data_IF_866860816584
#
_entry.id   IF_866860816584
#
_cell.length_a   1.000
_cell.length_b   1.000
_cell.length_c   1.000
_cell.angle_alpha   90.00
_cell.angle_beta   90.00
_cell.angle_gamma   90.00
#
_symmetry.space_group_name_H-M   'P 1'
#
loop_
_entity.id
_entity.type
_entity.pdbx_description
1 polymer ?
#
# COMPACT_ATOMS: atom_id res chain seq x y z
N UNK A 1 6.63 -11.10 19.66
CA UNK A 1 6.33 -9.29 19.44
C UNK A 1 7.69 -8.90 19.37
N UNK A 2 8.85 -9.27 20.50
CA UNK A 2 9.92 -8.45 20.04
C UNK A 2 11.17 -8.71 18.72
N UNK A 3 9.97 -9.86 17.91
CA UNK A 3 10.59 -9.62 16.83
C UNK A 3 9.79 -9.65 16.13
N UNK A 4 8.91 -8.79 16.18
CA UNK A 4 8.19 -7.89 15.28
C UNK A 4 8.23 -6.41 15.59
N UNK A 5 9.08 -6.23 16.95
CA UNK A 5 9.87 -4.96 16.70
C UNK A 5 11.01 -4.77 16.14
N UNK A 6 11.60 -5.51 16.24
CA UNK A 6 13.01 -6.12 15.87
C UNK A 6 12.40 -6.39 13.87
N UNK A 7 12.18 -7.01 13.85
CA UNK A 7 11.92 -7.44 12.29
C UNK A 7 10.96 -6.27 11.22
N UNK A 8 10.19 -5.59 12.06
CA UNK A 8 9.57 -4.41 11.30
C UNK A 8 9.22 -2.78 11.90
N UNK A 9 9.86 -2.94 12.97
CA UNK A 9 10.28 -1.75 13.92
C UNK A 9 9.12 -0.81 14.35
N UNK A 10 7.48 -1.98 14.02
CA UNK A 10 6.57 -1.45 14.28
C UNK A 10 5.61 -2.66 14.68
N UNK A 11 5.67 -3.00 16.22
CA UNK A 11 4.76 -4.00 16.67
C UNK A 11 3.13 -3.24 16.37
N UNK A 12 2.35 -4.19 16.27
CA UNK A 12 0.70 -3.93 16.22
C UNK A 12 0.10 -2.69 16.97
N UNK A 13 0.44 -2.75 17.67
CA UNK A 13 -0.28 -1.83 19.05
C UNK A 13 0.94 -1.01 19.25
N UNK A 14 0.95 0.46 18.87
CA UNK A 14 2.49 1.41 19.43
C UNK A 14 1.31 2.65 20.12
N UNK A 15 1.79 2.88 21.23
CA UNK A 15 0.92 3.85 22.09
C UNK A 15 2.04 4.21 22.64
N UNK A 16 2.05 6.05 22.64
CA UNK A 16 2.81 7.20 23.04
C UNK A 16 2.61 7.25 24.79
N UNK A 17 3.59 7.13 25.63
CA UNK A 17 3.15 7.19 27.09
C UNK A 17 3.41 8.73 27.23
N UNK A 18 2.40 8.88 28.45
CA UNK A 18 1.77 9.98 28.70
C UNK A 18 2.51 10.32 30.16
N UNK A 19 2.29 11.61 30.16
CA UNK A 19 2.76 12.55 31.69
C UNK A 19 4.26 11.89 31.59
N UNK A 20 5.12 11.90 33.12
CA UNK A 20 6.61 11.82 33.21
C UNK A 20 7.32 10.65 32.12
N UNK A 21 6.73 10.04 31.29
CA UNK A 21 7.44 8.88 30.59
C UNK A 21 7.16 9.37 29.32
N UNK A 22 6.61 11.36 29.00
CA UNK A 22 6.60 11.18 27.74
C UNK A 22 7.33 11.27 26.87
N UNK A 23 7.15 10.91 25.36
CA UNK A 23 8.27 10.64 24.46
C UNK A 23 8.61 9.17 24.42
N UNK A 24 8.47 8.47 25.41
CA UNK A 24 8.85 7.12 25.34
C UNK A 24 7.55 6.70 24.65
N UNK A 25 7.45 5.30 23.78
CA UNK A 25 6.66 4.34 23.26
C UNK A 25 6.46 2.96 23.87
N UNK A 26 5.10 2.54 24.26
CA UNK A 26 4.92 1.22 24.48
C UNK A 26 4.45 0.32 23.55
N UNK A 27 4.36 -1.04 23.41
CA UNK A 27 3.59 -1.95 23.13
C UNK A 27 3.23 -2.50 24.09
N UNK A 28 2.00 -3.25 23.70
CA UNK A 28 1.04 -4.23 24.75
C UNK A 28 1.69 -5.61 24.55
N UNK A 29 2.60 -6.57 25.47
CA UNK A 29 2.95 -7.67 25.48
C UNK A 29 2.16 -8.43 25.97
N UNK A 30 0.82 -8.03 26.34
CA UNK A 30 -0.30 -9.21 26.81
C UNK A 30 0.09 -9.26 28.56
N UNK A 31 -0.88 -10.67 29.10
CA UNK A 31 -0.54 -10.50 30.13
C UNK A 31 -1.62 -11.83 30.75
N UNK A 32 -1.79 -12.80 32.12
CA UNK A 32 -3.03 -13.41 32.30
C UNK A 32 -3.95 -12.69 32.64
N UNK A 33 -5.11 -12.45 31.92
CA UNK A 33 -6.23 -12.22 31.15
C UNK A 33 -6.06 -10.54 30.81
N UNK A 34 -5.51 -10.08 30.28
CA UNK A 34 -5.66 -8.96 29.24
C UNK A 34 -3.96 -8.02 29.17
N UNK A 35 -4.16 -6.95 29.24
CA UNK A 35 -2.73 -5.87 28.39
C UNK A 35 -2.16 -5.27 29.91
N UNK A 36 -1.28 -6.35 30.14
CA UNK A 36 -1.08 -6.09 31.73
C UNK A 36 0.28 -5.62 31.75
N UNK A 37 1.54 -6.05 30.69
CA UNK A 37 2.66 -5.59 30.58
C UNK A 37 2.78 -5.01 29.02
N UNK A 38 4.30 -4.28 29.26
CA UNK A 38 4.11 -3.60 27.67
C UNK A 38 5.62 -3.39 27.83
N UNK A 39 6.30 -3.34 26.53
CA UNK A 39 7.77 -3.10 26.22
C UNK A 39 7.73 -1.61 25.75
N UNK A 40 8.44 -1.01 26.54
CA UNK A 40 8.80 0.26 26.73
C UNK A 40 10.00 0.39 25.88
N UNK A 41 9.81 1.19 24.69
CA UNK A 41 11.09 1.70 23.68
C UNK A 41 11.44 3.21 22.86
N UNK A 42 12.42 3.36 22.85
CA UNK A 42 12.34 4.91 21.79
C UNK A 42 13.35 4.67 20.43
N UNK A 43 12.96 5.91 19.96
CA UNK A 43 13.54 5.56 18.59
C UNK A 43 14.73 6.83 18.39
N UNK A 44 15.84 6.97 17.57
CA UNK A 44 16.25 8.03 17.52
C UNK A 44 15.36 9.45 17.48
N UNK A 45 16.11 10.11 18.14
CA UNK A 45 15.55 11.16 18.44
C UNK A 45 14.06 11.93 19.41
N UNK A 46 14.03 10.57 19.56
CA UNK A 46 13.06 10.60 20.61
C UNK A 46 13.34 11.11 22.28
N UNK A 47 12.40 12.68 22.39
CA UNK A 47 12.80 13.40 23.62
C UNK A 47 13.58 12.69 24.63
N UNK A 48 13.47 11.42 25.33
CA UNK A 48 14.38 11.13 26.21
C UNK A 48 15.42 10.60 25.62
N UNK A 49 15.44 9.92 24.62
CA UNK A 49 17.28 9.28 23.81
C UNK A 49 17.93 10.27 23.11
N UNK A 50 17.42 11.54 22.43
CA UNK A 50 17.81 12.66 21.79
C UNK A 50 19.25 12.36 22.09
N UNK A 51 19.46 12.61 23.29
CA UNK A 51 20.93 12.84 23.42
C UNK A 51 22.38 11.69 23.38
N UNK A 52 21.45 10.72 23.16
CA UNK A 52 22.53 9.45 23.19
C UNK A 52 23.26 9.51 21.67
N UNK A 53 22.84 10.18 20.82
CA UNK A 53 23.04 9.98 19.25
C UNK A 53 22.80 9.05 18.24
N UNK A 54 21.91 8.49 18.57
CA UNK A 54 21.26 7.28 17.67
C UNK A 54 21.41 7.01 16.27
N UNK A 55 21.90 6.74 15.70
CA UNK A 55 22.01 6.27 13.99
C UNK A 55 19.86 6.33 13.67
N UNK A 56 19.65 6.71 12.51
CA UNK A 56 18.16 7.22 12.34
C UNK A 56 17.17 6.19 12.26
N UNK A 57 18.25 4.81 12.19
CA UNK A 57 17.30 3.29 11.98
C UNK A 57 17.39 2.73 13.52
N UNK A 58 18.15 3.35 14.39
CA UNK A 58 17.76 2.65 15.79
C UNK A 58 17.42 2.81 16.13
N UNK A 59 16.77 1.74 17.50
CA UNK A 59 15.63 1.72 18.37
C UNK A 59 16.60 1.63 19.57
N UNK A 60 16.03 2.07 21.26
CA UNK A 60 16.05 1.29 22.05
C UNK A 60 15.73 0.54 22.84
N UNK A 61 15.42 -0.78 23.14
CA UNK A 61 14.04 -1.06 24.15
C UNK A 61 14.61 -0.90 25.38
N UNK A 62 14.21 -0.51 26.49
CA UNK A 62 14.41 -0.07 27.61
C UNK A 62 14.02 -1.02 28.61
N UNK A 63 13.09 -1.25 29.24
CA UNK A 63 12.21 -2.47 29.92
C UNK A 63 10.80 -2.94 29.51
N UNK A 64 10.45 -3.90 30.23
CA UNK A 64 9.10 -4.62 29.83
C UNK A 64 8.32 -4.04 31.79
N UNK A 65 7.07 -2.99 31.60
CA UNK A 65 6.39 -2.97 33.12
C UNK A 65 5.29 -3.27 32.64
N UNK A 66 4.90 -3.14 33.85
CA UNK A 66 3.39 -3.45 33.79
C UNK A 66 2.68 -1.95 34.06
N UNK A 67 1.55 -2.33 33.79
CA UNK A 67 0.28 -1.24 33.29
C UNK A 67 0.27 -0.47 34.29
N UNK A 68 0.13 -0.26 35.03
CA UNK A 68 -0.05 0.21 36.85
C UNK A 68 1.66 1.27 37.12
N UNK A 69 2.73 1.07 36.07
CA UNK A 69 4.07 1.46 36.29
C UNK A 69 4.01 2.84 34.97
N UNK A 70 2.87 2.63 34.21
CA UNK A 70 2.77 3.50 33.28
C UNK A 70 3.27 5.33 33.48
N UNK A 71 2.99 5.73 34.65
CA UNK A 71 2.79 7.10 35.33
C UNK A 71 3.78 7.02 35.49
N UNK A 72 4.96 6.59 35.79
CA UNK A 72 6.53 7.02 36.31
C UNK A 72 7.41 7.13 35.59
N UNK A 73 8.38 8.10 35.20
CA UNK A 73 9.59 8.46 34.59
C UNK A 73 10.74 7.31 34.45
N UNK A 74 10.96 6.88 33.33
CA UNK A 74 11.98 6.09 32.89
C UNK A 74 13.03 6.91 32.37
N UNK A 75 14.17 6.74 33.10
CA UNK A 75 15.65 6.87 32.92
C UNK A 75 16.19 6.34 31.48
N UNK A 76 16.39 7.14 30.19
CA UNK A 76 17.29 6.08 29.24
C UNK A 76 19.01 5.93 29.88
N UNK A 77 19.12 6.92 31.17
CA UNK A 77 20.83 6.63 31.43
C UNK A 77 21.53 7.44 30.25
N UNK A 78 22.66 6.94 30.59
CA UNK A 78 24.17 7.08 29.41
C UNK A 78 24.46 6.07 28.51
N UNK A 79 24.91 6.53 27.53
CA UNK A 79 25.39 5.27 25.79
C UNK A 79 25.91 3.91 26.86
N UNK A 80 26.35 3.98 28.06
CA UNK A 80 27.11 2.96 28.80
C UNK A 80 25.96 2.15 29.40
N UNK A 81 25.08 2.53 29.48
CA UNK A 81 24.06 1.59 30.05
C UNK A 81 23.12 0.68 28.76
N UNK A 82 23.37 0.90 27.93
CA UNK A 82 23.03 -0.22 26.67
C UNK A 82 24.38 -1.32 26.49
N UNK A 83 23.28 -2.09 25.61
CA UNK A 83 23.92 -2.97 24.62
C UNK A 83 23.61 -3.13 23.21
N UNK A 84 24.88 -3.02 22.65
CA UNK A 84 24.69 -3.36 21.21
C UNK A 84 23.67 -4.18 21.02
N UNK A 85 22.76 -4.78 20.16
CA UNK A 85 23.04 -6.37 20.13
C UNK A 85 23.13 -6.40 18.06
N UNK A 86 23.63 -6.69 17.93
CA UNK A 86 24.79 -7.29 16.60
C UNK A 86 23.06 -7.85 15.63
N UNK A 87 23.06 -8.06 14.58
CA UNK A 87 22.41 -8.77 13.26
C UNK A 87 22.77 -9.69 13.47
N UNK A 88 23.48 -10.32 13.69
CA UNK A 88 24.18 -11.42 14.07
C UNK A 88 23.09 -12.13 15.19
N UNK A 89 23.12 -11.70 16.17
CA UNK A 89 22.69 -12.36 17.64
C UNK A 89 21.00 -12.33 17.50
N UNK A 90 20.58 -11.15 16.46
CA UNK A 90 19.11 -11.46 15.91
C UNK A 90 19.01 -12.55 14.89
N UNK A 91 19.67 -12.90 13.88
CA UNK A 91 19.23 -14.01 12.97
C UNK A 91 19.89 -14.73 13.84
N UNK A 92 20.56 -15.30 14.80
CA UNK A 92 20.96 -16.44 15.00
C UNK A 92 19.92 -17.78 16.02
N UNK A 93 18.76 -16.86 16.60
CA UNK A 93 18.07 -16.97 17.51
C UNK A 93 16.82 -18.08 16.72
N UNK A 94 16.53 -18.01 15.59
CA UNK A 94 15.61 -18.43 15.08
C UNK A 94 14.28 -17.45 15.25
N UNK A 95 14.16 -16.67 15.72
CA UNK A 95 12.99 -15.78 16.01
C UNK A 95 12.98 -14.83 14.88
N UNK A 96 13.28 -14.84 13.92
CA UNK A 96 13.00 -14.07 12.66
C UNK A 96 13.14 -14.89 11.48
N UNK A 97 12.08 -15.24 11.13
CA UNK A 97 11.77 -16.46 10.01
C UNK A 97 12.52 -15.40 9.03
N UNK A 98 13.30 -15.63 8.54
CA UNK A 98 14.08 -15.14 7.28
C UNK A 98 12.92 -14.97 5.98
N UNK A 99 13.66 -14.17 5.39
CA UNK A 99 12.71 -14.12 4.30
C UNK A 99 13.08 -15.32 3.30
N UNK A 100 11.94 -16.28 2.88
CA UNK A 100 12.34 -17.43 2.16
C UNK A 100 12.91 -17.27 0.99
N UNK A 101 13.68 -18.06 0.51
CA UNK A 101 14.56 -17.60 -0.71
C UNK A 101 13.75 -16.99 -2.14
N UNK A 102 12.83 -17.59 -2.49
CA UNK A 102 11.36 -17.12 -3.20
C UNK A 102 11.50 -15.52 -2.80
N UNK A 103 11.16 -15.21 -1.83
CA UNK A 103 10.68 -13.92 -1.56
C UNK A 103 12.04 -13.16 -1.34
N UNK A 104 13.16 -13.40 -1.44
CA UNK A 104 14.47 -12.65 -1.61
C UNK A 104 14.62 -12.77 -3.02
N UNK A 105 14.54 -13.29 -4.02
CA UNK A 105 14.98 -13.41 -5.20
C UNK A 105 13.73 -12.79 -5.73
N UNK A 106 12.31 -12.42 -5.33
CA UNK A 106 11.65 -11.21 -5.72
C UNK A 106 11.83 -9.99 -5.36
N UNK A 107 12.43 -9.68 -4.53
CA UNK A 107 12.97 -8.48 -3.63
C UNK A 107 13.43 -7.65 -4.75
N UNK A 108 14.92 -8.74 -4.58
CA UNK A 108 16.40 -8.68 -5.87
C UNK A 108 15.95 -8.59 -6.92
N UNK A 109 14.63 -9.35 -8.32
CA UNK A 109 14.87 -9.18 -9.18
C UNK A 109 14.85 -7.97 -9.51
N UNK A 110 15.51 -7.58 -10.76
CA UNK A 110 16.14 -6.76 -11.89
C UNK A 110 15.45 -6.42 -13.10
N UNK A 111 13.98 -6.73 -12.88
CA UNK A 111 12.91 -7.17 -14.04
C UNK A 111 11.81 -5.91 -14.23
N UNK A 112 11.37 -5.60 -15.28
CA UNK A 112 10.33 -5.07 -15.66
C UNK A 112 8.93 -5.40 -15.23
N UNK A 113 8.60 -6.23 -14.83
CA UNK A 113 7.56 -6.61 -14.70
C UNK A 113 7.80 -8.26 -13.58
N UNK A 114 7.09 -8.18 -12.45
CA UNK A 114 7.01 -8.96 -11.45
C UNK A 114 5.62 -9.25 -10.96
N UNK A 115 5.56 -10.44 -10.93
CA UNK A 115 4.25 -10.56 -10.43
C UNK A 115 4.31 -12.15 -9.13
N UNK A 116 3.84 -11.23 -8.20
CA UNK A 116 3.93 -11.68 -6.52
C UNK A 116 2.36 -12.85 -6.29
N UNK A 117 2.54 -13.87 -6.31
CA UNK A 117 1.18 -15.04 -5.88
C UNK A 117 1.61 -15.52 -4.65
N UNK A 118 0.75 -15.03 -3.92
CA UNK A 118 0.98 -16.48 -2.62
C UNK A 118 -0.82 -16.29 -1.39
N UNK A 119 -1.04 -17.03 -0.72
CA UNK A 119 -1.59 -17.44 0.71
C UNK A 119 -2.07 -16.29 1.00
N UNK A 120 -2.88 -16.46 1.45
CA UNK A 120 -2.87 -15.06 2.84
C UNK A 120 -1.93 -15.50 4.09
N UNK A 121 -1.60 -14.27 4.62
CA UNK A 121 0.00 -14.60 5.50
C UNK A 121 0.97 -14.65 4.81
N UNK A 122 1.33 -15.25 3.63
CA UNK A 122 3.01 -15.62 2.96
C UNK A 122 3.78 -14.23 2.56
N UNK A 123 3.55 -13.50 3.81
CA UNK A 123 4.45 -12.27 3.67
C UNK A 123 4.83 -11.56 2.19
N UNK A 124 3.21 -11.37 1.70
CA UNK A 124 3.33 -10.96 0.30
C UNK A 124 3.05 -9.01 0.22
N UNK A 125 2.57 -8.97 1.60
CA UNK A 125 2.94 -7.23 1.72
C UNK A 125 4.39 -6.82 2.16
N UNK A 126 5.23 -7.95 2.90
CA UNK A 126 6.05 -7.58 3.26
C UNK A 126 7.40 -7.95 1.84
N UNK A 127 6.82 -8.44 1.02
CA UNK A 127 7.86 -8.29 0.04
C UNK A 127 7.76 -6.80 -0.84
N UNK A 128 6.08 -6.92 -1.30
CA UNK A 128 6.83 -5.45 -2.01
C UNK A 128 6.68 -4.28 -1.15
N UNK A 129 6.93 -4.17 0.07
CA UNK A 129 7.62 -3.19 1.00
C UNK A 129 8.80 -3.33 0.29
N UNK A 130 9.65 -4.83 0.99
CA UNK A 130 11.09 -4.48 1.29
C UNK A 130 11.26 -4.63 -0.47
N UNK A 131 10.67 -4.46 -1.45
CA UNK A 131 11.31 -4.46 -2.64
C UNK A 131 11.28 -2.53 -3.14
N UNK A 132 10.40 -2.06 -2.47
CA UNK A 132 10.38 -0.64 -2.71
C UNK A 132 11.41 0.08 -2.05
N UNK A 133 12.05 -0.72 -0.90
CA UNK A 133 13.03 0.07 -0.27
C UNK A 133 14.53 -0.40 -0.65
N UNK A 134 14.65 -1.43 -1.58
CA UNK A 134 15.42 -2.13 -2.44
C UNK A 134 15.48 -1.07 -3.93
N UNK A 135 15.15 -0.19 -3.48
CA UNK A 135 15.24 0.84 -4.61
C UNK A 135 15.49 1.87 -4.53
N UNK A 136 16.73 2.63 -3.53
CA UNK A 136 17.36 3.79 -3.05
C UNK A 136 17.51 4.62 -4.37
N UNK A 137 16.96 6.03 -4.18
CA UNK A 137 17.15 6.36 -5.12
C UNK A 137 16.22 6.86 -6.55
N UNK A 138 15.21 6.23 -6.38
CA UNK A 138 14.34 6.30 -7.55
C UNK A 138 13.39 6.86 -6.64
N UNK A 139 12.52 7.25 -7.54
CA UNK A 139 10.56 7.76 -7.09
C UNK A 139 10.33 6.55 -7.64
N UNK A 140 9.45 5.80 -6.26
CA UNK A 140 8.53 4.65 -6.20
C UNK A 140 7.26 5.38 -5.89
N UNK A 141 6.18 4.84 -6.67
CA UNK A 141 4.87 4.91 -6.08
C UNK A 141 4.50 3.48 -5.91
N UNK A 142 4.12 3.44 -4.77
CA UNK A 142 3.21 2.17 -3.98
C UNK A 142 1.59 2.49 -3.62
N UNK A 143 0.76 1.74 -4.49
CA UNK A 143 -0.38 1.81 -4.65
C UNK A 143 -1.14 0.63 -4.24
N UNK A 144 -1.72 0.92 -3.10
CA UNK A 144 -3.01 -0.25 -2.54
C UNK A 144 -4.35 0.24 -2.53
N UNK A 145 -5.20 -0.59 -2.13
CA UNK A 145 -6.72 -0.85 -2.44
C UNK A 145 -7.59 0.43 -1.19
N UNK A 146 -7.33 0.48 0.11
CA UNK A 146 -7.74 1.20 0.94
C UNK A 146 -7.45 2.24 1.83
N UNK A 147 -7.33 3.66 2.21
CA UNK A 147 -6.71 4.46 3.05
C UNK A 147 -6.47 4.16 3.95
N UNK A 148 -6.94 3.08 4.58
CA UNK A 148 -5.72 2.85 6.03
C UNK A 148 -4.87 1.53 5.56
N UNK A 149 -4.94 0.85 4.51
CA UNK A 149 -3.83 0.41 3.61
C UNK A 149 -2.43 1.72 3.68
N UNK A 150 -2.86 2.45 2.82
CA UNK A 150 -2.02 3.36 2.25
C UNK A 150 -1.79 4.36 3.75
N UNK A 151 -2.01 5.01 4.70
CA UNK A 151 -1.51 5.42 5.88
C UNK A 151 -0.35 4.25 7.01
N UNK A 152 -0.97 2.85 6.55
CA UNK A 152 0.22 2.03 7.10
C UNK A 152 1.19 1.89 6.37
N UNK A 153 1.27 1.87 4.75
CA UNK A 153 2.12 2.38 4.25
C UNK A 153 3.09 3.27 4.24
N UNK A 154 2.42 4.61 4.65
CA UNK A 154 3.06 5.51 4.54
C UNK A 154 3.75 5.51 6.21
N UNK A 155 3.15 5.49 6.94
CA UNK A 155 3.90 4.77 8.03
C UNK A 155 5.16 4.13 8.22
N UNK A 156 4.89 2.99 7.43
CA UNK A 156 6.39 2.00 7.23
C UNK A 156 7.43 2.63 6.73
N UNK A 157 6.91 3.40 5.75
CA UNK A 157 8.00 4.13 4.22
C UNK A 157 8.90 5.44 5.02
N UNK A 158 7.62 6.02 5.56
CA UNK A 158 8.49 7.19 6.51
C UNK A 158 9.58 6.82 7.50
N UNK A 159 9.38 5.49 7.90
CA UNK A 159 10.23 5.21 8.89
C UNK A 159 11.17 4.18 8.65
N UNK A 160 10.93 3.33 7.70
CA UNK A 160 12.19 2.27 7.18
C UNK A 160 12.80 2.58 5.93
N UNK A 161 12.50 3.90 4.94
CA UNK A 161 12.58 4.03 3.37
C UNK A 161 14.38 4.99 4.08
N UNK A 162 15.51 5.18 3.50
CA UNK A 162 16.53 5.98 3.36
C UNK A 162 16.12 7.44 2.99
N UNK A 163 15.31 7.30 1.41
CA UNK A 163 14.44 8.51 1.37
C UNK A 163 13.27 8.66 1.38
N UNK A 164 12.61 8.53 1.98
CA UNK A 164 10.95 8.78 2.39
C UNK A 164 10.25 9.32 1.08
N UNK A 165 10.92 10.61 1.36
CA UNK A 165 10.30 11.88 -0.13
C UNK A 165 10.54 11.28 -1.09
N UNK A 166 11.30 10.20 -1.52
CA UNK A 166 10.98 9.33 -2.91
C UNK A 166 9.82 8.50 -3.09
N UNK A 167 9.28 8.29 -2.51
CA UNK A 167 8.10 7.13 -1.97
C UNK A 167 7.03 7.85 -1.74
N UNK A 168 5.71 7.39 -3.10
CA UNK A 168 4.51 8.19 -3.14
C UNK A 168 4.00 7.16 -2.71
N UNK A 169 2.78 7.09 -1.55
CA UNK A 169 1.82 5.88 -1.60
C UNK A 169 0.47 6.71 -1.67
N UNK A 170 -0.28 5.69 -2.67
CA UNK A 170 -2.09 6.38 -2.59
C UNK A 170 -2.39 4.86 -2.75
N UNK A 171 -3.78 5.39 -2.68
CA UNK A 171 -5.02 4.45 -3.30
C UNK A 171 -5.33 4.68 -4.80
N UNK A 172 -5.72 3.57 -5.05
CA UNK A 172 -6.52 3.97 -6.79
C UNK A 172 -7.33 5.48 -6.91
N UNK A 173 -8.19 5.50 -6.16
CA UNK A 173 -9.27 6.73 -5.86
C UNK A 173 -8.22 8.33 -5.96
N UNK A 174 -7.26 8.04 -4.98
CA UNK A 174 -6.16 9.00 -4.54
C UNK A 174 -5.31 8.92 -6.06
N UNK A 175 -5.00 8.44 -6.67
CA UNK A 175 -3.80 8.36 -7.91
C UNK A 175 -5.38 8.92 -9.29
N UNK A 176 -6.43 8.63 -9.49
CA UNK A 176 -7.37 9.11 -10.29
C UNK A 176 -7.38 10.44 -10.19
N UNK A 177 -7.84 10.63 -8.74
CA UNK A 177 -8.18 12.35 -8.83
C UNK A 177 -6.72 13.28 -8.89
N UNK A 178 -5.01 12.71 -8.82
CA UNK A 178 -4.47 13.31 -9.34
C UNK A 178 -4.24 13.38 -10.49
N UNK A 179 -4.34 12.74 -11.33
CA UNK A 179 -3.88 12.41 -12.72
C UNK A 179 -5.26 12.52 -14.04
N UNK A 180 -6.35 12.56 -12.98
CA UNK A 180 -7.38 13.30 -13.46
C UNK A 180 -8.81 14.10 -12.45
N UNK A 181 -7.69 15.66 -11.98
CA UNK A 181 -8.79 15.93 -11.05
C UNK A 181 -10.60 16.15 -11.87
N UNK A 182 -10.71 16.28 -12.86
CA UNK A 182 -12.12 16.22 -12.91
C UNK A 182 -12.92 15.02 -13.03
N UNK A 183 -12.09 13.88 -12.38
CA UNK A 183 -12.87 12.51 -12.32
C UNK A 183 -13.47 12.79 -11.20
N UNK A 184 -15.00 11.96 -11.09
CA UNK A 184 -16.09 12.23 -9.69
C UNK A 184 -15.50 11.58 -9.02
N UNK A 185 -15.46 12.01 -7.51
CA UNK A 185 -14.96 11.96 -6.35
C UNK A 185 -15.07 10.52 -5.47
N UNK A 186 -16.06 9.77 -6.13
CA UNK A 186 -16.64 8.39 -5.51
C UNK A 186 -16.75 7.99 -6.94
N UNK A 187 -16.09 6.85 -7.38
CA UNK A 187 -16.87 5.76 -7.87
C UNK A 187 -17.27 4.71 -6.76
N UNK A 188 -18.37 4.50 -7.57
CA UNK A 188 -19.56 3.91 -7.01
C UNK A 188 -18.39 2.12 -6.96
N UNK A 189 -19.33 1.41 -5.78
CA UNK A 189 -18.47 0.25 -5.50
C UNK A 189 -18.64 -0.92 -6.64
N UNK A 190 -17.46 -1.56 -7.13
CA UNK A 190 -17.49 -2.21 -8.32
C UNK A 190 -18.58 -3.56 -7.97
N UNK A 191 -18.81 -4.05 -6.67
CA UNK A 191 -20.14 -4.86 -7.69
C UNK A 191 -21.64 -3.77 -7.29
N UNK A 192 -22.02 -2.30 -7.00
CA UNK A 192 -23.12 -1.83 -7.40
C UNK A 192 -22.78 -1.51 -9.16
N UNK A 193 -21.61 -1.13 -9.59
CA UNK A 193 -21.40 -0.72 -11.30
C UNK A 193 -22.01 -1.77 -11.74
N UNK A 194 -21.29 -3.49 -11.93
CA UNK A 194 -21.65 -4.80 -12.54
C UNK A 194 -23.17 -4.69 -12.08
N UNK A 195 -23.31 -4.09 -10.91
CA UNK A 195 -25.18 -4.79 -10.87
C UNK A 195 -25.93 -3.82 -12.17
N UNK A 196 -25.58 -2.50 -11.98
CA UNK A 196 -25.93 -1.71 -13.32
C UNK A 196 -25.80 -1.94 -14.69
N UNK A 197 -24.75 -2.48 -14.67
CA UNK A 197 -24.38 -3.49 -16.52
C UNK A 197 -25.29 -4.37 -16.37
N UNK A 198 -25.37 -5.43 -15.63
CA UNK A 198 -26.10 -6.51 -15.30
C UNK A 198 -27.28 -6.30 -15.76
N UNK A 199 -28.32 -5.13 -15.09
CA UNK A 199 -29.65 -4.72 -15.27
C UNK A 199 -29.85 -4.03 -17.12
N UNK A 200 -28.75 -3.57 -17.40
CA UNK A 200 -28.70 -2.72 -18.82
C UNK A 200 -28.57 -3.82 -19.93
N UNK A 201 -27.65 -5.06 -19.38
CA UNK A 201 -27.70 -6.13 -20.43
C UNK A 201 -28.88 -7.08 -20.17
N UNK A 202 -29.78 -7.02 -19.49
CA UNK A 202 -31.40 -7.74 -19.31
C UNK A 202 -31.83 -6.96 -20.05
N UNK A 203 -32.31 -6.00 -20.62
CA UNK A 203 -32.86 -5.00 -21.05
C UNK A 203 -32.48 -4.69 -22.33
N UNK A 204 -31.38 -5.22 -22.50
CA UNK A 204 -30.72 -4.73 -24.54
C UNK A 204 -31.29 -5.80 -25.01
N UNK A 205 -31.90 -5.48 -26.35
CA UNK A 205 -32.48 -5.91 -27.07
C UNK A 205 -31.46 -7.22 -27.72
N UNK A 206 -30.48 -7.17 -27.58
CA UNK A 206 -29.24 -8.21 -28.68
C UNK A 206 -28.73 -9.26 -27.37
N UNK A 207 -28.75 -10.22 -27.71
CA UNK A 207 -27.72 -11.07 -26.99
C UNK A 207 -26.07 -10.69 -26.89
N UNK A 208 -25.53 -11.42 -26.01
CA UNK A 208 -24.37 -10.74 -25.41
C UNK A 208 -23.01 -11.81 -25.52
N UNK A 209 -23.58 -12.66 -26.22
CA UNK A 209 -22.79 -14.35 -26.32
C UNK A 209 -21.29 -14.33 -26.37
N UNK A 210 -20.19 -14.28 -25.87
CA UNK A 210 -20.47 -15.40 -25.05
C UNK A 210 -20.66 -15.31 -23.51
N UNK A 211 -20.97 -13.87 -23.26
CA UNK A 211 -20.83 -13.05 -22.02
C UNK A 211 -22.16 -13.20 -21.32
N UNK A 212 -23.68 -14.05 -21.99
CA UNK A 212 -24.73 -13.84 -21.39
C UNK A 212 -24.27 -14.91 -20.28
N UNK A 213 -25.34 -14.17 -19.25
CA UNK A 213 -25.09 -14.67 -17.49
C UNK A 213 -23.36 -13.98 -17.31
N UNK A 214 -22.28 -13.40 -17.65
CA UNK A 214 -21.02 -13.53 -16.94
C UNK A 214 -20.67 -11.59 -17.49
N UNK A 215 -22.36 -11.01 -16.55
CA UNK A 215 -21.64 -9.51 -16.72
C UNK A 215 -20.30 -8.41 -15.87
N UNK A 216 -19.78 -9.82 -14.96
CA UNK A 216 -18.70 -9.23 -14.17
C UNK A 216 -17.43 -9.55 -15.24
N UNK A 217 -17.41 -10.36 -15.90
CA UNK A 217 -16.24 -10.59 -16.73
C UNK A 217 -16.28 -9.36 -18.23
N UNK A 218 -17.57 -9.33 -18.56
CA UNK A 218 -17.53 -8.50 -19.46
C UNK A 218 -17.36 -7.00 -19.05
N UNK A 219 -17.60 -6.51 -17.84
CA UNK A 219 -17.30 -5.41 -17.44
C UNK A 219 -15.99 -5.13 -17.51
N UNK A 220 -14.83 -6.38 -16.49
CA UNK A 220 -13.52 -6.04 -17.02
C UNK A 220 -13.01 -6.02 -18.04
N UNK A 221 -13.75 -6.92 -19.31
CA UNK A 221 -13.72 -6.68 -20.76
C UNK A 221 -13.56 -5.58 -21.41
N UNK A 222 -15.41 -5.19 -21.34
CA UNK A 222 -14.93 -3.70 -21.58
C UNK A 222 -13.73 -2.48 -21.21
N UNK A 223 -14.23 -2.23 -19.59
CA UNK A 223 -12.69 -1.61 -19.18
C UNK A 223 -11.65 -2.04 -19.65
N UNK A 224 -11.00 -3.15 -20.18
CA UNK A 224 -9.52 -3.09 -20.57
C UNK A 224 -9.84 -2.60 -21.98
N UNK A 225 -10.69 -3.05 -22.50
CA UNK A 225 -10.39 -2.30 -23.83
C UNK A 225 -10.51 -1.20 -23.86
N UNK A 226 -11.72 0.02 -23.23
CA UNK A 226 -11.16 1.25 -23.15
C UNK A 226 -10.01 1.33 -22.95
N UNK A 227 -9.34 0.77 -22.02
CA UNK A 227 -8.79 1.47 -21.52
C UNK A 227 -6.98 1.34 -22.33
N UNK A 228 -7.24 0.48 -22.57
CA UNK A 228 -6.13 -0.20 -23.83
C UNK A 228 -6.22 0.88 -24.93
N UNK A 229 -7.39 0.86 -25.71
CA UNK A 229 -7.97 2.13 -26.63
C UNK A 229 -7.32 3.28 -26.28
N UNK A 230 -7.34 4.00 -24.99
CA UNK A 230 -7.29 5.51 -24.16
C UNK A 230 -5.56 5.37 -24.56
N UNK A 231 -4.28 4.45 -24.40
CA UNK A 231 -2.95 4.32 -24.04
C UNK A 231 -2.70 5.25 -25.17
N UNK A 232 -1.82 6.66 -24.93
CA UNK A 232 -1.17 7.14 -25.63
C UNK A 232 0.07 6.74 -26.50
N UNK A 233 0.59 5.72 -26.19
CA UNK A 233 1.60 4.73 -26.63
C UNK A 233 0.69 3.62 -27.98
N UNK A 234 0.88 2.97 -28.87
CA UNK A 234 0.76 1.76 -30.01
C UNK A 234 0.52 0.41 -28.55
N UNK A 235 -0.69 -0.08 -28.58
CA UNK A 235 -0.84 -1.27 -27.81
C UNK A 235 -2.14 -2.58 -28.54
N UNK A 236 -1.10 -3.50 -28.96
CA UNK A 236 -1.91 -4.73 -29.49
C UNK A 236 -2.57 -4.73 -30.76
N UNK A 237 -1.92 -3.36 -31.33
CA UNK A 237 -2.45 -3.25 -32.89
C UNK A 237 -3.23 -1.79 -32.70
N UNK A 238 -3.68 -1.50 -31.79
CA UNK A 238 -4.42 -0.21 -31.64
C UNK A 238 -3.38 0.97 -31.80
N UNK A 239 -3.75 2.02 -32.59
CA UNK A 239 -2.98 3.13 -32.83
C UNK A 239 -3.21 4.16 -30.91
N UNK A 240 -1.75 4.72 -30.98
CA UNK A 240 -1.94 5.80 -30.01
C UNK A 240 -3.27 6.86 -29.84
N UNK A 241 -3.44 6.92 -29.06
CA UNK A 241 -4.52 7.66 -28.16
C UNK A 241 -4.15 9.10 -28.20
N UNK A 242 -4.44 10.07 -29.11
CA UNK A 242 -3.98 11.40 -29.05
C UNK A 242 -4.55 12.95 -28.38
N UNK A 243 -6.16 11.95 -28.15
CA UNK A 243 -6.98 12.67 -27.03
C UNK A 243 -7.53 12.29 -26.81
N UNK A 244 -8.88 12.90 -25.37
CA UNK A 244 -9.58 11.92 -24.84
C UNK A 244 -10.36 11.07 -25.40
N UNK A 245 -11.02 9.67 -25.04
CA UNK A 245 -11.62 8.91 -25.99
C UNK A 245 -12.32 9.28 -26.47
N UNK A 246 -13.71 9.75 -25.62
CA UNK A 246 -15.53 10.87 -25.85
C UNK A 246 -15.36 12.01 -25.33
N UNK A 247 -15.70 13.15 -25.82
CA UNK A 247 -16.25 13.97 -25.16
C UNK A 247 -17.45 13.84 -25.11
N UNK A 248 -18.37 13.78 -23.36
CA UNK A 248 -19.35 13.53 -23.03
C UNK A 248 -20.54 13.79 -23.64
N UNK A 249 -20.54 15.08 -24.60
CA UNK A 249 -21.47 15.16 -25.73
C UNK A 249 -21.53 14.48 -26.81
N UNK A 250 -20.39 14.15 -27.59
CA UNK A 250 -19.71 13.82 -28.71
C UNK A 250 -20.29 12.13 -28.27
N UNK A 251 -20.36 11.29 -27.21
CA UNK A 251 -21.05 10.31 -26.89
C UNK A 251 -22.21 10.20 -26.71
N UNK A 252 -23.02 10.98 -26.00
CA UNK A 252 -24.25 11.00 -26.09
C UNK A 252 -24.93 11.27 -27.80
N UNK A 253 -24.32 11.98 -28.15
CA UNK A 253 -24.86 12.34 -29.97
C UNK A 253 -24.26 10.68 -30.92
N UNK A 254 -23.46 10.42 -30.50
CA UNK A 254 -23.15 9.09 -31.05
C UNK A 254 -24.52 8.03 -30.92
N UNK A 255 -25.00 7.84 -29.98
CA UNK A 255 -25.59 7.01 -29.49
C UNK A 255 -27.46 7.32 -29.52
N UNK A 256 -27.56 8.90 -30.08
CA UNK A 256 -28.74 9.54 -30.29
C UNK A 256 -29.28 9.14 -31.84
N UNK A 257 -28.07 8.64 -32.59
CA UNK A 257 -28.26 8.37 -34.06
C UNK A 257 -28.90 6.92 -34.72
N UNK A 258 -29.93 6.68 -35.03
CA UNK A 258 -30.50 5.29 -35.52
C UNK A 258 -29.47 5.15 -36.61
N UNK A 259 -29.28 3.77 -36.70
CA UNK A 259 -28.22 3.21 -37.48
C UNK A 259 -28.44 3.33 -38.65
N UNK A 260 -28.06 4.24 -39.27
CA UNK A 260 -28.54 4.23 -40.57
C UNK A 260 -27.70 5.23 -41.60
N UNK A 261 -26.68 6.47 -41.23
CA UNK A 261 -25.37 6.69 -41.74
C UNK A 261 -23.67 6.85 -41.18
N UNK A 262 -23.28 6.36 -42.36
CA UNK A 262 -21.49 6.68 -42.16
C UNK A 262 -21.33 7.44 -41.26
N UNK A 263 -19.87 7.31 -40.51
CA UNK A 263 -19.84 8.39 -39.75
C UNK A 263 -18.44 9.17 -40.58
N UNK A 264 -18.79 10.24 -40.06
CA UNK A 264 -17.36 11.56 -40.30
C UNK A 264 -16.29 11.75 -39.98
N UNK A 265 -15.03 12.00 -40.30
CA UNK A 265 -14.02 11.50 -40.11
C UNK A 265 -13.94 11.99 -38.56
N UNK A 266 -12.78 11.02 -38.09
CA UNK A 266 -13.52 11.18 -36.34
C UNK A 266 -11.90 11.18 -35.45
N UNK A 267 -11.91 11.81 -34.58
CA UNK A 267 -11.08 11.70 -33.67
C UNK A 267 -10.83 10.65 -33.07
N UNK A 268 -9.51 9.56 -32.88
CA UNK A 268 -9.32 8.27 -32.47
C UNK A 268 -10.01 7.78 -32.84
N UNK A 269 -10.28 6.89 -33.89
CA UNK A 269 -10.96 6.00 -33.81
C UNK A 269 -10.54 4.44 -33.43
N UNK A 270 -11.90 3.86 -32.79
CA UNK A 270 -11.56 2.22 -32.03
C UNK A 270 -11.09 1.23 -32.86
#
# INVERSE_FOLDING_TARGET
MFAQLAAQGMPPQVKGVQGRGKGWLRTDLGGNNGHQFYLWWARAGSPPVKHLGLGPMEILVRAVRHHDETPDALDPGGPDKWVALPDQELKGNGLFPELLRAQTDAIEARVRLRVLRGQPGTGKTTVLQQAALAAPGQRTLYLTYNALLAERARDFFEQFAPEPALITVLTFGELLRKVLPSAPAVVAPLSARITVLAQALDQAPRKFAPWDKHPEELFGELHAWIAGAALPTPFRGAPPCEGPLLRGDAFVKLRARPSTSAPPATPCSP
#
